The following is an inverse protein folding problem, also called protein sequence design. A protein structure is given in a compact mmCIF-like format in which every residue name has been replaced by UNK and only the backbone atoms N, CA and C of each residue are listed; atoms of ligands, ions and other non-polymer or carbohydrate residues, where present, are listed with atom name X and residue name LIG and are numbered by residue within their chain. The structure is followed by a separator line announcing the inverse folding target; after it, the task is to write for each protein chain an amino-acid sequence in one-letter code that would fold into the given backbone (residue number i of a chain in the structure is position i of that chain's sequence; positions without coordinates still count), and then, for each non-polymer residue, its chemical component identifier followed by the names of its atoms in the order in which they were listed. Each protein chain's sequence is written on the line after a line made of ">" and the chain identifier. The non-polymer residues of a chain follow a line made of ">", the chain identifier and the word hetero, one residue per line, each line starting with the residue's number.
data_IF_794533027502
#
_entry.id   IF_794533027502
#
_cell.length_a   1.000
_cell.length_b   1.000
_cell.length_c   1.000
_cell.angle_alpha   90.00
_cell.angle_beta   90.00
_cell.angle_gamma   90.00
#
_symmetry.space_group_name_H-M   'P 1'
#
loop_
_entity.id
_entity.type
_entity.pdbx_description
1 polymer ?
#
# COMPACT_ATOMS: atom_id res chain seq x y z
N UNK A 1 78.84 -4.97 -46.83
CA UNK A 1 77.99 -5.19 -46.51
C UNK A 1 76.44 -5.23 -46.69
N UNK A 2 75.52 -5.34 -47.75
CA UNK A 2 74.68 -4.97 -47.99
C UNK A 2 73.33 -6.30 -48.01
N UNK A 3 72.61 -6.17 -46.75
CA UNK A 3 71.98 -6.75 -46.49
C UNK A 3 70.56 -7.02 -47.47
N UNK A 4 70.28 -8.25 -48.22
CA UNK A 4 69.39 -8.57 -48.95
C UNK A 4 68.07 -8.96 -48.50
N UNK A 5 67.22 -8.12 -48.27
CA UNK A 5 65.95 -8.55 -48.08
C UNK A 5 65.11 -8.80 -49.20
N UNK A 6 65.39 -10.17 -48.84
CA UNK A 6 64.12 -10.92 -48.97
C UNK A 6 62.49 -11.06 -48.70
N UNK A 7 62.20 -10.40 -49.79
CA UNK A 7 60.41 -9.75 -49.74
C UNK A 7 59.68 -11.34 -49.61
N UNK A 8 59.95 -12.06 -48.26
CA UNK A 8 58.45 -12.61 -48.58
C UNK A 8 57.50 -13.06 -48.89
N UNK A 9 57.29 -13.19 -49.74
CA UNK A 9 55.15 -13.57 -50.15
C UNK A 9 54.42 -14.38 -48.84
N UNK A 10 53.22 -14.12 -48.88
CA UNK A 10 52.27 -14.61 -48.30
C UNK A 10 51.73 -15.86 -49.19
N UNK A 11 51.73 -16.89 -48.15
CA UNK A 11 51.18 -18.34 -48.61
C UNK A 11 49.78 -18.23 -48.93
N UNK A 12 49.17 -18.94 -49.94
CA UNK A 12 47.77 -19.00 -49.77
C UNK A 12 47.07 -19.69 -48.68
N UNK A 13 47.57 -20.23 -47.84
CA UNK A 13 47.09 -21.06 -46.62
C UNK A 13 47.53 -19.78 -45.74
N UNK A 14 48.35 -19.01 -45.68
CA UNK A 14 48.52 -18.11 -44.44
C UNK A 14 47.07 -17.10 -44.85
N UNK A 15 47.10 -16.78 -46.01
CA UNK A 15 45.70 -16.11 -46.28
C UNK A 15 44.10 -16.36 -45.51
N UNK A 16 44.34 -17.71 -45.99
CA UNK A 16 43.18 -18.64 -45.86
C UNK A 16 42.96 -18.63 -43.97
N UNK A 17 44.23 -18.97 -43.49
CA UNK A 17 44.01 -18.98 -41.83
C UNK A 17 44.34 -17.73 -41.15
N UNK A 18 44.64 -16.13 -41.77
CA UNK A 18 44.04 -15.04 -41.32
C UNK A 18 43.04 -14.40 -41.73
N UNK A 19 42.48 -15.05 -42.61
CA UNK A 19 40.82 -14.70 -43.20
C UNK A 19 40.41 -15.10 -41.84
N UNK A 20 40.08 -17.02 -41.48
CA UNK A 20 39.60 -17.57 -41.11
C UNK A 20 39.42 -16.78 -39.36
N UNK A 21 40.42 -16.60 -38.57
CA UNK A 21 40.92 -15.70 -37.62
C UNK A 21 40.18 -14.27 -37.48
N UNK A 22 40.39 -13.77 -38.20
CA UNK A 22 39.73 -12.44 -38.65
C UNK A 22 38.45 -12.99 -38.56
N UNK A 23 37.75 -13.82 -39.72
CA UNK A 23 36.23 -13.89 -39.25
C UNK A 23 35.80 -14.33 -37.90
N UNK A 24 36.43 -15.40 -37.01
CA UNK A 24 35.66 -15.70 -35.95
C UNK A 24 36.12 -14.49 -34.78
N UNK A 25 36.94 -13.72 -35.37
CA UNK A 25 37.05 -12.40 -34.33
C UNK A 25 36.38 -11.21 -34.62
N UNK A 26 35.94 -11.45 -35.16
CA UNK A 26 35.12 -10.18 -35.64
C UNK A 26 33.40 -10.79 -35.45
N UNK A 27 33.31 -11.63 -35.71
CA UNK A 27 32.16 -12.50 -35.17
C UNK A 27 32.00 -12.33 -33.43
N UNK A 28 32.86 -13.15 -32.80
CA UNK A 28 32.77 -12.20 -31.25
C UNK A 28 32.63 -11.42 -30.76
N UNK A 29 33.27 -10.42 -31.54
CA UNK A 29 32.68 -9.26 -31.26
C UNK A 29 31.66 -8.56 -31.33
N UNK A 30 31.12 -8.89 -32.50
CA UNK A 30 29.65 -8.67 -32.88
C UNK A 30 28.76 -9.24 -31.60
N UNK A 31 28.99 -10.50 -31.20
CA UNK A 31 28.23 -10.97 -30.19
C UNK A 31 28.69 -10.36 -28.78
N UNK A 32 29.58 -9.51 -28.64
CA UNK A 32 29.73 -8.99 -27.49
C UNK A 32 29.05 -7.16 -27.65
N UNK A 33 29.20 -6.78 -28.55
CA UNK A 33 28.54 -4.91 -28.96
C UNK A 33 27.19 -5.57 -28.61
N UNK A 34 26.19 -6.51 -29.00
CA UNK A 34 25.17 -6.45 -29.47
C UNK A 34 24.32 -6.59 -28.08
N UNK A 35 25.23 -7.99 -27.16
CA UNK A 35 25.21 -7.98 -25.67
C UNK A 35 25.07 -6.71 -24.38
N UNK A 36 26.32 -5.87 -25.04
CA UNK A 36 26.13 -4.64 -24.35
C UNK A 36 24.98 -3.57 -24.91
N UNK A 37 25.13 -3.97 -25.99
CA UNK A 37 23.67 -2.83 -26.41
C UNK A 37 22.38 -2.99 -25.50
N UNK A 38 22.09 -4.54 -25.55
CA UNK A 38 20.74 -4.94 -24.58
C UNK A 38 20.91 -4.46 -23.14
N UNK A 39 21.81 -4.26 -23.02
CA UNK A 39 22.02 -4.09 -21.21
C UNK A 39 22.09 -2.89 -20.73
N UNK A 40 22.36 -2.21 -21.96
CA UNK A 40 22.20 -0.35 -21.56
C UNK A 40 20.86 -0.02 -22.21
N UNK A 41 20.13 -0.78 -23.28
CA UNK A 41 18.55 -0.69 -23.56
C UNK A 41 17.77 -0.66 -21.70
N UNK A 42 18.41 -2.05 -21.35
CA UNK A 42 17.79 -2.45 -20.33
C UNK A 42 17.66 -1.73 -18.90
N UNK A 43 19.23 -1.30 -19.05
CA UNK A 43 19.22 0.57 -17.92
C UNK A 43 18.46 1.25 -18.14
N UNK A 44 18.90 2.23 -19.42
CA UNK A 44 17.86 3.09 -19.95
C UNK A 44 16.01 2.71 -19.36
N UNK A 45 15.90 1.93 -20.20
CA UNK A 45 13.82 1.78 -19.80
C UNK A 45 13.93 1.85 -18.07
N UNK A 46 14.42 0.49 -17.33
CA UNK A 46 14.23 0.77 -16.26
C UNK A 46 14.55 1.84 -15.17
N UNK A 47 15.30 3.08 -15.35
CA UNK A 47 15.60 4.35 -15.29
C UNK A 47 14.08 4.88 -15.73
N UNK A 48 13.81 4.88 -16.93
CA UNK A 48 12.55 5.48 -17.58
C UNK A 48 11.34 5.64 -16.50
N UNK A 49 10.98 3.44 -16.48
CA UNK A 49 10.28 2.99 -15.47
C UNK A 49 10.04 3.41 -14.30
N UNK A 50 11.40 3.90 -13.36
CA UNK A 50 11.34 4.35 -12.61
C UNK A 50 10.97 5.94 -11.87
N UNK A 51 11.24 6.62 -12.54
CA UNK A 51 11.16 7.92 -13.06
C UNK A 51 9.62 8.21 -13.05
N UNK A 52 8.62 7.52 -13.92
CA UNK A 52 7.11 7.37 -14.15
C UNK A 52 6.85 7.05 -13.24
N UNK A 53 7.16 5.91 -11.90
CA UNK A 53 6.61 5.05 -10.80
C UNK A 53 6.63 6.92 -9.73
N UNK A 54 7.53 7.04 -9.82
CA UNK A 54 8.10 8.44 -8.83
C UNK A 54 7.51 9.49 -9.01
N UNK A 55 7.49 9.89 -10.31
CA UNK A 55 6.02 11.12 -10.26
C UNK A 55 4.58 10.63 -10.28
N UNK A 56 4.48 9.33 -10.47
CA UNK A 56 2.83 9.00 -10.08
C UNK A 56 2.74 9.07 -8.86
N UNK A 57 3.76 9.23 -7.88
CA UNK A 57 4.22 8.61 -6.47
C UNK A 57 3.73 10.19 -5.56
N UNK A 58 4.50 11.38 -6.14
CA UNK A 58 4.57 12.60 -5.94
C UNK A 58 3.23 13.20 -6.36
N UNK A 59 3.04 13.26 -7.34
CA UNK A 59 1.66 13.59 -7.46
C UNK A 59 0.66 13.15 -7.03
N UNK A 60 0.30 11.71 -6.34
CA UNK A 60 -0.44 10.96 -4.89
C UNK A 60 -0.47 11.58 -4.17
N UNK A 61 0.96 11.50 -3.76
CA UNK A 61 1.13 12.42 -2.52
C UNK A 61 1.27 13.75 -1.95
N UNK A 62 0.94 14.23 -3.01
CA UNK A 62 0.26 15.69 -2.80
C UNK A 62 -1.42 16.02 -2.55
N UNK A 63 -2.40 14.92 -2.70
CA UNK A 63 -3.64 14.62 -2.09
C UNK A 63 -3.64 14.80 -0.89
N UNK A 64 -4.69 15.36 -0.04
CA UNK A 64 -5.24 15.29 1.07
C UNK A 64 -5.80 13.59 1.17
N UNK A 65 -5.10 13.26 2.24
CA UNK A 65 -5.32 11.96 2.82
C UNK A 65 -6.80 11.63 2.57
N UNK A 66 -7.92 12.32 2.87
CA UNK A 66 -9.21 12.30 2.57
C UNK A 66 -9.67 12.16 1.16
N UNK A 67 -8.82 12.54 0.12
CA UNK A 67 -9.47 12.26 -0.95
C UNK A 67 -8.29 11.10 -1.88
N UNK A 68 -7.62 10.26 -1.11
CA UNK A 68 -6.69 9.43 -1.41
C UNK A 68 -7.57 8.30 -1.00
N UNK A 69 -8.58 7.74 -1.94
CA UNK A 69 -9.58 6.72 -1.81
C UNK A 69 -8.89 5.23 -1.31
N UNK A 70 -9.16 4.45 -0.72
CA UNK A 70 -8.33 3.23 -0.44
C UNK A 70 -9.20 2.71 -1.19
N UNK A 71 -8.36 1.30 -2.15
CA UNK A 71 -9.15 1.01 -3.30
C UNK A 71 -9.79 -0.30 -2.60
N UNK A 72 -11.45 -0.01 -3.43
CA UNK A 72 -12.51 -0.99 -2.79
C UNK A 72 -12.80 -2.16 -3.75
N UNK A 73 -11.96 -2.36 -4.92
CA UNK A 73 -11.67 -3.25 -5.78
C UNK A 73 -10.43 -4.20 -6.20
N UNK A 74 -9.93 -4.92 -6.15
CA UNK A 74 -8.60 -5.79 -6.46
C UNK A 74 -8.70 -6.14 -8.27
N UNK A 75 -8.15 -5.53 -9.06
CA UNK A 75 -8.00 -6.44 -9.92
C UNK A 75 -6.94 -6.96 -10.37
N UNK A 76 -6.19 -8.30 -11.39
CA UNK A 76 -5.16 -8.78 -11.43
C UNK A 76 -4.72 -8.11 -12.97
N UNK A 77 -3.79 -7.66 -12.75
CA UNK A 77 -2.49 -7.08 -14.13
C UNK A 77 -3.27 -8.05 -15.11
N UNK A 78 -3.63 -7.68 -16.66
CA UNK A 78 -3.38 -8.05 -17.51
C UNK A 78 -2.02 -7.97 -18.26
N UNK A 79 -1.48 -6.89 -17.93
CA UNK A 79 0.07 -6.02 -18.27
C UNK A 79 0.62 -5.78 -17.26
N UNK A 80 2.04 -7.07 -17.16
CA UNK A 80 3.18 -7.28 -16.02
C UNK A 80 3.49 -8.19 -15.57
N UNK A 81 3.97 -8.73 -14.69
CA UNK A 81 4.39 -9.87 -13.94
C UNK A 81 2.93 -10.55 -13.13
N UNK A 82 2.97 -11.84 -13.20
CA UNK A 82 1.86 -12.53 -12.44
C UNK A 82 1.94 -12.19 -10.57
N UNK A 83 0.64 -11.86 -10.69
CA UNK A 83 0.36 -11.32 -8.92
C UNK A 83 0.36 -9.99 -8.87
N UNK A 84 0.76 -9.15 -9.64
CA UNK A 84 0.20 -7.44 -9.49
C UNK A 84 -1.22 -7.32 -9.74
N UNK A 85 -1.99 -6.44 -8.17
CA UNK A 85 -3.07 -5.93 -7.54
C UNK A 85 -2.87 -4.54 -8.03
N UNK A 86 -4.11 -4.25 -8.42
CA UNK A 86 -4.31 -2.98 -8.71
C UNK A 86 -6.00 -2.18 -8.93
N UNK A 87 -6.57 -0.95 -8.12
CA UNK A 87 -7.53 -0.88 -8.36
C UNK A 87 -8.38 -0.30 -9.79
N UNK A 88 -9.40 -1.08 -10.20
CA UNK A 88 -9.78 -0.92 -10.80
C UNK A 88 -10.77 0.14 -11.17
N UNK A 89 -10.89 0.87 -10.77
CA UNK A 89 -11.82 2.19 -10.52
C UNK A 89 -10.68 3.69 -10.65
N UNK A 90 -9.93 3.52 -9.33
CA UNK A 90 -9.17 4.79 -9.77
C UNK A 90 -7.60 4.65 -9.85
N UNK A 91 -7.29 3.16 -10.39
CA UNK A 91 -6.05 2.61 -11.10
C UNK A 91 -5.69 2.22 -11.61
N UNK A 92 -6.86 2.48 -12.72
CA UNK A 92 -6.75 1.90 -13.86
C UNK A 92 -5.50 1.88 -14.79
N UNK A 93 -5.01 0.59 -15.60
CA UNK A 93 -3.59 0.67 -16.35
C UNK A 93 -3.45 2.09 -17.14
N UNK A 94 -2.32 2.65 -16.77
CA UNK A 94 -2.49 3.67 -17.88
C UNK A 94 -1.32 3.55 -18.87
N UNK A 95 -1.75 3.88 -20.54
CA UNK A 95 -0.40 3.33 -20.95
C UNK A 95 0.22 4.80 -21.55
N UNK A 96 1.92 4.77 -21.30
CA UNK A 96 3.01 5.64 -22.03
C UNK A 96 3.56 4.62 -22.70
N UNK A 97 3.68 5.97 -23.84
CA UNK A 97 4.69 5.36 -24.55
C UNK A 97 6.44 6.54 -24.55
N UNK A 98 7.37 5.61 -24.22
CA UNK A 98 8.82 6.74 -24.26
C UNK A 98 10.01 5.94 -25.10
N UNK A 99 10.11 6.44 -26.09
CA UNK A 99 11.28 5.66 -26.49
C UNK A 99 10.88 4.47 -27.57
N UNK A 100 9.75 4.51 -27.44
CA UNK A 100 9.20 3.15 -28.34
C UNK A 100 8.69 2.20 -27.44
N UNK A 101 9.03 2.28 -26.12
CA UNK A 101 8.65 1.52 -25.02
C UNK A 101 7.47 1.86 -24.62
N UNK A 102 6.54 0.77 -24.28
CA UNK A 102 5.05 1.20 -23.74
C UNK A 102 5.23 0.59 -22.55
N UNK A 103 5.25 1.25 -21.33
CA UNK A 103 4.96 1.43 -20.07
C UNK A 103 3.70 0.88 -19.45
N UNK A 104 2.98 0.47 -18.91
CA UNK A 104 1.87 0.25 -18.10
C UNK A 104 1.99 0.56 -16.40
N UNK A 105 1.43 1.89 -16.15
CA UNK A 105 1.38 2.54 -14.88
C UNK A 105 0.00 1.74 -13.81
N UNK A 106 0.40 1.42 -12.91
CA UNK A 106 -1.13 1.01 -12.19
C UNK A 106 -0.58 1.55 -10.81
N UNK A 107 -2.17 1.50 -9.98
CA UNK A 107 -1.75 1.85 -8.71
C UNK A 107 -2.74 1.06 -7.72
N UNK A 108 -2.33 0.86 -6.08
CA UNK A 108 -2.73 0.35 -5.54
C UNK A 108 -2.89 0.85 -4.26
N UNK A 109 -4.04 1.54 -3.32
CA UNK A 109 -3.80 2.79 -2.50
C UNK A 109 -4.29 1.19 -1.22
N UNK A 110 -3.80 1.18 -0.15
CA UNK A 110 -4.35 0.67 0.78
C UNK A 110 -4.17 0.80 2.85
N UNK A 111 -5.24 0.71 3.32
CA UNK A 111 -5.53 1.04 4.43
C UNK A 111 -4.21 0.17 5.28
N UNK A 112 -3.45 1.03 5.99
CA UNK A 112 -2.43 0.07 6.76
C UNK A 112 -2.30 0.32 8.21
N UNK A 113 -1.97 -0.91 8.99
CA UNK A 113 -1.70 -0.20 10.52
C UNK A 113 -0.04 -0.64 10.86
N UNK A 114 0.29 0.29 12.05
CA UNK A 114 1.34 -0.54 12.50
C UNK A 114 1.00 -1.64 13.40
N UNK A 115 1.74 -2.94 13.16
CA UNK A 115 2.09 -4.50 13.47
C UNK A 115 1.77 -3.94 15.40
N UNK A 116 1.25 -4.30 16.12
CA UNK A 116 1.24 -4.15 17.19
C UNK A 116 2.37 -4.66 18.40
N UNK A 117 2.80 -6.01 17.36
CA UNK A 117 4.44 -6.81 18.07
C UNK A 117 5.36 -6.45 16.96
N UNK A 118 5.19 -5.52 16.38
CA UNK A 118 6.68 -5.32 15.67
C UNK A 118 6.36 -4.02 14.85
N UNK A 119 8.29 -3.52 13.96
CA UNK A 119 7.80 -2.17 12.93
C UNK A 119 6.96 -2.22 11.35
N UNK A 120 6.50 -3.63 11.48
CA UNK A 120 5.90 -3.52 10.22
C UNK A 120 4.72 -3.01 10.31
N UNK A 121 4.39 -2.78 9.15
CA UNK A 121 2.83 -2.34 8.42
C UNK A 121 2.04 -3.47 8.19
N UNK A 122 1.17 -3.96 8.82
CA UNK A 122 0.10 -4.82 8.31
C UNK A 122 -1.14 -4.13 7.49
N UNK A 123 -1.13 -4.48 6.58
CA UNK A 123 -2.11 -4.26 5.85
C UNK A 123 -3.62 -4.46 6.04
N UNK A 124 -4.52 -3.67 6.39
CA UNK A 124 -5.78 -4.00 6.47
C UNK A 124 -6.41 -4.02 5.56
N UNK A 125 -5.88 -5.01 4.46
CA UNK A 125 -7.16 -6.19 4.34
C UNK A 125 -7.86 -7.06 5.05
N UNK A 126 -9.20 -7.14 4.76
CA UNK A 126 -9.73 -7.86 5.16
C UNK A 126 -9.03 -9.34 6.11
N UNK A 127 -8.64 -9.78 6.84
CA UNK A 127 -8.88 -10.69 7.71
C UNK A 127 -9.88 -11.34 7.72
N UNK A 128 -10.59 -11.98 6.65
CA UNK A 128 -11.53 -12.75 6.33
C UNK A 128 -10.53 -13.75 6.33
N UNK A 129 -10.25 -14.65 7.40
CA UNK A 129 -9.53 -15.93 7.67
C UNK A 129 -10.47 -16.72 6.70
N UNK A 130 -10.37 -17.38 5.30
CA UNK A 130 -11.25 -18.40 4.61
C UNK A 130 -11.09 -17.66 2.76
N UNK A 131 -10.39 -17.06 2.45
CA UNK A 131 -10.22 -17.24 0.97
C UNK A 131 -11.13 -16.46 -0.12
N UNK A 132 -12.07 -15.66 0.71
CA UNK A 132 -12.72 -14.70 0.40
C UNK A 132 -12.27 -13.87 -0.31
N UNK A 133 -12.05 -12.85 -1.51
CA UNK A 133 -12.00 -11.51 -1.99
C UNK A 133 -12.42 -10.42 -1.64
N UNK A 134 -13.09 -10.24 -0.05
CA UNK A 134 -13.62 -8.80 0.49
C UNK A 134 -13.24 -7.75 -0.20
N UNK A 135 -13.38 -7.11 -1.14
CA UNK A 135 -13.42 -5.57 -1.06
C UNK A 135 -13.51 -4.66 -0.23
N UNK A 136 -12.01 -4.02 0.36
CA UNK A 136 -12.17 -3.17 1.79
C UNK A 136 -13.26 -2.30 1.70
N UNK A 137 -14.68 -2.12 2.08
CA UNK A 137 -14.79 -0.94 2.30
C UNK A 137 -14.95 -0.06 2.63
N UNK A 138 -15.79 1.20 2.57
CA UNK A 138 -15.04 2.49 3.25
C UNK A 138 -15.63 2.44 4.31
N UNK A 139 -16.38 1.38 5.19
CA UNK A 139 -16.55 1.37 6.94
C UNK A 139 -15.34 0.63 7.59
N UNK A 140 -14.37 0.23 7.09
CA UNK A 140 -13.29 -0.38 7.84
C UNK A 140 -12.54 1.41 8.69
N UNK A 141 -12.19 0.72 10.16
CA UNK A 141 -11.91 2.00 10.73
C UNK A 141 -10.29 2.18 9.79
N UNK A 142 -10.75 3.78 9.97
CA UNK A 142 -9.85 4.39 9.21
C UNK A 142 -8.28 4.64 10.70
N UNK A 143 -7.19 4.27 10.28
CA UNK A 143 -6.12 4.07 10.76
C UNK A 143 -4.84 5.27 10.49
N UNK A 144 -5.56 6.38 9.93
CA UNK A 144 -4.56 7.54 9.51
C UNK A 144 -3.47 7.42 8.79
N UNK A 145 -3.46 6.07 8.26
CA UNK A 145 -2.07 5.72 7.31
C UNK A 145 -2.61 5.01 5.99
N UNK A 146 -2.71 5.13 5.00
CA UNK A 146 -2.59 4.89 3.54
C UNK A 146 -0.89 4.46 2.99
N UNK A 147 -0.79 2.78 2.56
CA UNK A 147 0.34 2.80 1.54
C UNK A 147 0.05 3.13 0.47
N UNK A 148 0.99 3.60 -0.45
CA UNK A 148 0.11 3.99 -1.96
C UNK A 148 1.62 3.51 -2.85
N UNK A 149 1.38 2.07 -3.37
CA UNK A 149 1.69 1.05 -4.09
C UNK A 149 1.77 1.94 -5.77
N UNK A 150 2.71 2.19 -6.49
CA UNK A 150 3.09 2.44 -7.73
C UNK A 150 3.41 0.93 -8.21
N UNK A 151 3.23 0.94 -9.28
CA UNK A 151 3.57 -0.38 -10.29
C UNK A 151 3.76 0.27 -11.94
N UNK A 152 5.05 -0.30 -12.39
CA UNK A 152 4.86 0.19 -13.60
C UNK A 152 5.57 -0.97 -14.06
N UNK A 153 4.88 -1.43 -15.50
CA UNK A 153 5.41 -2.63 -15.72
C UNK A 153 5.65 -2.61 -17.82
N UNK A 154 7.03 -3.07 -17.97
CA UNK A 154 6.89 -3.27 -19.42
C UNK A 154 7.43 -4.55 -19.80
N UNK A 155 7.33 -4.58 -21.47
CA UNK A 155 7.92 -5.72 -22.15
C UNK A 155 8.75 -5.49 -22.13
N UNK A 156 9.95 -7.07 -22.53
CA UNK A 156 11.22 -6.80 -23.21
C UNK A 156 11.48 -8.53 -24.22
N UNK A 157 12.04 -8.22 -24.48
CA UNK A 157 12.34 -9.75 -25.29
C UNK A 157 12.44 -10.89 -24.67
N UNK A 158 12.75 -10.58 -23.25
CA UNK A 158 12.77 -11.68 -22.28
C UNK A 158 11.13 -12.14 -21.32
N UNK A 159 10.76 -11.10 -21.99
CA UNK A 159 9.22 -10.76 -21.06
C UNK A 159 9.20 -10.23 -20.30
N UNK A 160 8.10 -10.10 -19.22
CA UNK A 160 7.98 -8.76 -18.71
C UNK A 160 8.31 -8.38 -17.44
N UNK A 161 8.64 -6.82 -17.37
CA UNK A 161 9.61 -6.58 -16.18
C UNK A 161 8.91 -5.84 -15.29
N UNK A 162 8.70 -5.24 -14.12
CA UNK A 162 8.30 -4.10 -13.07
C UNK A 162 9.40 -3.47 -12.33
N UNK A 163 8.50 -2.18 -11.67
CA UNK A 163 8.81 -1.56 -11.13
C UNK A 163 7.96 -1.69 -10.03
N UNK A 164 8.22 -1.55 -8.39
CA UNK A 164 7.08 -1.05 -7.51
C UNK A 164 8.10 0.12 -6.92
N UNK A 165 7.04 1.03 -6.73
CA UNK A 165 7.63 2.05 -5.90
C UNK A 165 6.15 2.03 -4.55
N UNK A 166 6.56 2.48 -3.41
CA UNK A 166 5.91 2.30 -2.58
C UNK A 166 6.39 3.77 -1.54
N UNK A 167 4.96 4.25 -1.01
CA UNK A 167 4.57 5.59 -0.20
C UNK A 167 3.67 5.67 0.88
N UNK A 168 3.57 6.13 1.86
CA UNK A 168 3.03 6.13 3.25
C UNK A 168 2.27 7.42 2.98
N UNK A 169 0.87 7.73 3.45
CA UNK A 169 0.16 9.04 3.54
C UNK A 169 -0.48 8.98 4.80
N UNK A 170 -0.01 9.89 6.00
CA UNK A 170 -0.21 9.92 7.25
C UNK A 170 -1.57 11.06 7.05
N UNK A 171 -2.52 11.24 7.28
CA UNK A 171 -3.54 12.29 8.03
C UNK A 171 -3.07 12.87 9.22
N UNK A 172 -2.44 14.08 8.95
CA UNK A 172 -1.57 14.99 9.91
C UNK A 172 -2.67 15.54 10.89
N UNK A 173 -3.77 15.67 10.95
CA UNK A 173 -4.86 15.67 11.82
C UNK A 173 -5.58 14.67 12.33
N UNK A 174 -4.66 13.74 12.28
CA UNK A 174 -5.90 12.43 13.47
C UNK A 174 -4.49 12.54 14.29
N UNK A 175 -5.51 12.47 15.65
CA UNK A 175 -4.34 12.12 16.77
C UNK A 175 -4.41 10.75 16.95
N UNK A 176 -3.47 9.78 16.99
CA UNK A 176 -3.30 8.91 17.12
C UNK A 176 -4.39 7.93 18.33
N UNK A 177 -5.01 7.04 17.62
CA UNK A 177 -5.76 6.49 18.87
C UNK A 177 -4.92 5.77 20.13
N UNK A 178 -4.95 6.42 20.71
CA UNK A 178 -3.70 6.54 22.15
C UNK A 178 -4.17 6.28 23.18
N UNK A 179 -5.93 6.85 23.52
CA UNK A 179 -6.88 7.01 24.43
C UNK A 179 -7.90 5.46 24.29
N UNK A 180 -7.63 4.26 25.53
CA UNK A 180 -8.45 3.39 25.56
C UNK A 180 -10.38 4.36 26.50
N UNK A 181 -10.97 4.05 25.57
CA UNK A 181 -12.35 4.11 25.86
C UNK A 181 -13.06 3.03 26.93
N UNK A 182 -13.18 2.89 27.70
CA UNK A 182 -14.17 1.63 28.45
C UNK A 182 -15.19 1.91 29.34
N UNK A 183 -15.71 1.16 29.42
CA UNK A 183 -16.83 1.23 30.45
C UNK A 183 -17.88 0.16 30.62
N UNK A 184 -19.23 0.13 31.32
CA UNK A 184 -19.95 -0.87 31.51
C UNK A 184 -21.37 -0.77 30.99
N UNK A 185 -22.14 -1.31 30.48
CA UNK A 185 -23.43 -1.17 29.44
C UNK A 185 -24.51 -1.87 30.67
N UNK A 186 -25.78 -1.20 31.15
CA UNK A 186 -26.54 -1.60 32.05
C UNK A 186 -28.13 -1.57 31.51
N UNK A 187 -28.72 -2.04 32.16
CA UNK A 187 -30.20 -2.06 31.65
C UNK A 187 -30.82 -1.49 32.84
N UNK A 188 -31.66 -0.66 32.36
CA UNK A 188 -32.50 0.51 33.44
C UNK A 188 -32.75 -0.49 35.06
N UNK A 189 -33.07 -1.53 35.44
CA UNK A 189 -33.17 -2.42 36.17
C UNK A 189 -31.71 -2.60 36.86
N UNK A 190 -30.49 -2.20 36.27
CA UNK A 190 -29.44 -2.29 36.62
C UNK A 190 -28.35 -3.58 36.19
N UNK A 191 -28.82 -4.42 35.90
CA UNK A 191 -28.20 -5.68 35.28
C UNK A 191 -27.28 -5.96 33.88
N UNK A 192 -25.86 -6.08 34.22
CA UNK A 192 -25.38 -6.15 32.85
C UNK A 192 -25.49 -6.38 32.14
N UNK A 193 -25.54 -6.15 30.83
CA UNK A 193 -25.94 -6.43 29.19
C UNK A 193 -24.52 -6.62 28.41
N UNK A 194 -24.60 -8.03 28.30
CA UNK A 194 -23.53 -9.19 27.36
C UNK A 194 -24.23 -8.51 25.96
N UNK A 195 -23.02 -8.52 24.44
CA UNK A 195 -23.40 -8.38 23.56
C UNK A 195 -24.32 -7.28 23.03
N UNK A 196 -23.60 -6.13 23.25
CA UNK A 196 -24.12 -4.90 23.11
C UNK A 196 -23.17 -4.27 22.16
N UNK A 197 -23.58 -3.97 20.99
CA UNK A 197 -22.21 -2.71 20.26
C UNK A 197 -22.56 -1.66 20.74
N UNK A 198 -21.53 -1.03 21.05
CA UNK A 198 -21.24 0.60 21.88
C UNK A 198 -20.57 1.19 20.31
N UNK A 199 -21.37 2.23 19.86
CA UNK A 199 -20.67 2.95 19.22
C UNK A 199 -20.31 4.42 19.43
N UNK A 200 -19.19 4.70 18.52
CA UNK A 200 -19.04 6.61 19.13
C UNK A 200 -18.41 6.97 18.19
N UNK A 201 -18.87 7.88 17.25
CA UNK A 201 -19.02 8.74 16.45
C UNK A 201 -18.29 10.09 16.38
N UNK A 202 -17.21 10.09 15.66
CA UNK A 202 -16.16 11.13 15.46
C UNK A 202 -16.24 11.82 14.35
N UNK A 203 -16.55 13.36 13.61
CA UNK A 203 -16.72 13.53 12.53
C UNK A 203 -16.77 13.05 11.37
N UNK A 204 -17.44 11.87 11.00
CA UNK A 204 -18.08 11.00 10.30
C UNK A 204 -17.39 9.75 10.48
N UNK A 205 -16.56 9.09 11.79
CA UNK A 205 -16.14 8.63 11.72
C UNK A 205 -16.52 7.50 12.59
N UNK A 206 -16.70 6.07 12.74
CA UNK A 206 -17.35 5.55 13.72
C UNK A 206 -16.48 4.52 14.32
N UNK A 207 -15.95 4.44 15.81
CA UNK A 207 -15.08 3.01 16.27
C UNK A 207 -16.76 2.25 17.42
N UNK A 208 -16.04 1.04 16.90
CA UNK A 208 -17.11 0.53 18.07
C UNK A 208 -16.12 -0.53 18.80
N UNK A 209 -17.28 -1.31 19.79
CA UNK A 209 -17.33 -2.12 20.81
C UNK A 209 -18.30 -3.42 21.13
N UNK A 210 -18.36 -4.88 21.05
CA UNK A 210 -19.14 -5.22 21.84
C UNK A 210 -18.76 -5.45 23.71
N UNK A 211 -20.14 -5.05 23.93
CA UNK A 211 -19.67 -5.77 25.40
C UNK A 211 -19.40 -7.37 25.56
N UNK A 212 -19.07 -7.52 26.56
CA UNK A 212 -18.34 -8.96 27.20
C UNK A 212 -19.99 -9.72 28.05
N UNK A 213 -19.60 -10.71 28.62
CA UNK A 213 -20.37 -11.21 29.73
C UNK A 213 -20.61 -10.80 31.08
N UNK A 214 -20.06 -9.68 31.29
CA UNK A 214 -19.49 -8.78 32.43
C UNK A 214 -20.24 -7.44 32.03
N UNK A 215 -20.70 -7.31 31.06
CA UNK A 215 -21.15 -6.21 30.17
C UNK A 215 -20.23 -4.77 29.99
N UNK A 216 -18.65 -5.41 30.36
CA UNK A 216 -17.39 -4.52 29.98
C UNK A 216 -17.41 -4.16 28.46
N UNK A 217 -17.50 -2.68 27.76
CA UNK A 217 -16.57 -3.07 26.43
C UNK A 217 -15.26 -1.88 26.83
N UNK A 218 -14.58 -2.01 25.77
CA UNK A 218 -12.94 -1.10 25.62
C UNK A 218 -12.30 -1.30 23.77
N UNK A 219 -12.45 -0.48 24.07
CA UNK A 219 -11.92 -0.07 22.86
C UNK A 219 -10.34 1.28 22.25
N UNK A 220 -9.81 1.38 21.79
CA UNK A 220 -8.46 2.32 21.51
C UNK A 220 -9.50 3.68 19.91
N UNK A 221 -9.99 4.93 21.12
CA UNK A 221 -9.92 5.77 20.48
C UNK A 221 -9.17 7.08 20.33
N UNK A 222 -9.09 7.70 19.68
CA UNK A 222 -8.39 9.33 19.83
C UNK A 222 -8.29 10.54 20.68
N UNK A 223 -7.93 10.85 21.59
CA UNK A 223 -7.99 11.81 22.33
C UNK A 223 -9.48 13.04 21.43
N UNK A 224 -10.38 13.04 22.52
CA UNK A 224 -11.75 13.69 21.71
C UNK A 224 -12.85 13.80 22.79
N UNK A 225 -13.76 14.78 22.16
CA UNK A 225 -15.08 14.77 22.96
C UNK A 225 -16.18 13.90 22.07
N UNK A 226 -16.39 12.79 22.57
CA UNK A 226 -17.50 11.80 21.77
C UNK A 226 -19.14 12.38 21.81
N UNK A 227 -19.18 12.25 20.72
CA UNK A 227 -21.05 11.90 20.92
C UNK A 227 -21.19 10.46 21.22
N UNK A 228 -21.78 9.83 21.78
CA UNK A 228 -22.42 8.79 21.98
C UNK A 228 -23.38 8.05 20.48
N UNK A 229 -22.81 7.12 20.13
CA UNK A 229 -23.63 6.61 19.04
C UNK A 229 -25.12 5.76 18.82
N UNK A 230 -25.57 5.24 17.40
CA UNK A 230 -26.75 4.88 17.86
C UNK A 230 -26.53 3.61 18.40
N UNK A 231 -27.77 2.86 19.37
CA UNK A 231 -27.35 1.64 19.52
C UNK A 231 -28.18 0.51 18.95
N UNK A 232 -27.81 -0.45 18.58
CA UNK A 232 -28.40 -1.18 17.56
C UNK A 232 -29.84 -1.87 18.57
N UNK A 233 -31.21 -1.92 17.72
CA UNK A 233 -32.49 -2.16 18.69
C UNK A 233 -32.20 -3.57 19.08
N UNK A 234 -33.09 -3.79 20.33
CA UNK A 234 -33.45 -5.12 21.59
C UNK A 234 -33.16 -4.84 22.74
N UNK A 235 -32.72 -3.42 23.21
CA UNK A 235 -32.99 -3.06 24.57
C UNK A 235 -32.85 -1.53 25.15
N UNK A 236 -33.24 -1.20 25.92
CA UNK A 236 -33.73 -0.19 26.71
C UNK A 236 -32.76 1.18 26.85
N UNK A 237 -32.76 2.16 26.16
CA UNK A 237 -31.97 3.05 26.00
C UNK A 237 -31.71 4.06 27.09
N UNK A 238 -30.40 4.52 27.37
CA UNK A 238 -29.52 4.89 28.06
C UNK A 238 -28.52 5.65 27.85
N UNK A 239 -28.36 7.38 28.82
CA UNK A 239 -27.27 8.05 27.81
C UNK A 239 -25.94 8.18 28.70
N UNK A 240 -24.98 7.54 28.17
CA UNK A 240 -23.56 7.84 28.72
C UNK A 240 -22.86 8.63 27.74
N UNK A 241 -22.34 9.94 28.40
CA UNK A 241 -21.56 10.44 28.19
C UNK A 241 -20.11 10.19 28.97
N UNK A 242 -18.90 9.52 27.69
CA UNK A 242 -18.06 9.35 28.29
C UNK A 242 -16.22 10.19 27.77
N UNK A 243 -15.96 10.32 28.26
CA UNK A 243 -14.85 11.37 28.15
C UNK A 243 -13.38 10.80 27.89
N UNK A 244 -12.46 10.10 26.44
CA UNK A 244 -11.14 9.79 26.58
C UNK A 244 -10.61 11.12 26.92
N UNK A 245 -9.36 10.50 28.02
CA UNK A 245 -8.75 11.37 28.51
C UNK A 245 -7.13 10.44 28.56
N UNK A 246 -5.83 11.18 27.86
CA UNK A 246 -4.81 10.36 27.82
C UNK A 246 -4.30 9.99 29.37
N UNK A 247 -4.06 8.78 29.12
CA UNK A 247 -3.97 8.22 30.93
C UNK A 247 -2.17 8.26 31.08
N UNK A 248 -2.36 9.76 31.92
CA UNK A 248 -0.89 9.71 32.44
C UNK A 248 -1.72 10.77 33.62
N UNK A 249 -2.87 10.67 34.28
CA UNK A 249 -2.58 11.27 35.65
C UNK A 249 -4.24 10.77 36.36
N UNK A 250 -4.43 9.86 37.08
CA UNK A 250 -5.43 9.64 37.93
C UNK A 250 -5.64 11.01 38.59
N UNK A 251 -7.13 11.44 38.22
CA UNK A 251 -7.97 12.00 39.08
C UNK A 251 -9.21 12.23 38.28
N UNK A 252 -9.98 11.97 39.71
CA UNK A 252 -11.42 11.10 39.80
C UNK A 252 -12.00 13.25 39.61
N UNK A 253 -12.67 12.89 38.02
CA UNK A 253 -13.91 14.22 38.65
C UNK A 253 -15.49 13.45 38.39
N UNK A 254 -16.21 14.18 39.00
CA UNK A 254 -17.47 13.89 39.75
C UNK A 254 -18.18 13.82 38.45
N UNK A 255 -18.83 12.63 37.73
CA UNK A 255 -20.13 12.79 36.83
C UNK A 255 -21.11 14.12 36.88
N UNK A 256 -21.50 14.75 36.31
CA UNK A 256 -22.76 15.81 36.60
C UNK A 256 -23.86 14.96 36.17
N UNK A 257 -24.56 14.54 37.24
CA UNK A 257 -26.15 13.66 37.11
C UNK A 257 -27.24 14.94 36.47
N UNK A 258 -27.77 14.65 35.47
CA UNK A 258 -29.47 15.19 35.74
C UNK A 258 -30.08 13.74 35.17
N UNK A 259 -30.98 13.53 35.95
CA UNK A 259 -32.01 12.87 35.23
C UNK A 259 -33.10 13.53 34.80
N UNK A 260 -33.17 12.98 33.17
CA UNK A 260 -34.75 13.26 32.82
C UNK A 260 -35.26 11.99 32.74
N UNK A 261 -36.56 12.26 33.92
CA UNK A 261 -37.70 11.28 34.10
C UNK A 261 -38.16 11.62 33.02
N UNK A 262 -38.90 10.20 32.29
CA UNK A 262 -40.64 9.85 31.58
C UNK A 262 -41.04 9.55 32.83
#
# INVERSE_FOLDING_TARGET
>A
MRMENRSRGLTLTEVVIASAVIAVATAAVMKYFTRIGTTIYQSRTKQVATTLAREKLEALQRFPYYRLRPWTDSTRATHGPTGIRYDSIMGAPEMINVGGVKYFRMLSVQKVKKDPAGPNLIDLLDDVSGGGTQLATPYYQDTGLKRINVYVAWQTSRGWRQIQVVGLKENAVRLQNNCVLWGLVKSTTGALLDMISVEVVESGHTDSAVTDASGRYSFSVAPGTYTPGRWTPGHPIGFISARAKRSTLTTTYPLFRRPISF
#
